data_IF_890132996510
#
_entry.id   IF_890132996510
#
_cell.length_a   1.000
_cell.length_b   1.000
_cell.length_c   1.000
_cell.angle_alpha   90.00
_cell.angle_beta   90.00
_cell.angle_gamma   90.00
#
_symmetry.space_group_name_H-M   'P 1'
#
loop_
_entity.id
_entity.type
_entity.pdbx_description
1 polymer ?
2 polymer ?
3 water ?
#
# COMPACT_ATOMS: atom_id res chain seq x y z
N UNK A 1 19.47 48.83 -13.38
CA UNK A 1 19.21 49.43 -14.73
C UNK A 1 17.72 49.44 -15.06
N UNK A 2 17.13 48.25 -15.22
CA UNK A 2 15.71 48.11 -15.55
C UNK A 2 15.05 47.44 -14.34
N UNK A 3 14.32 48.23 -13.56
CA UNK A 3 13.77 47.73 -12.31
C UNK A 3 12.76 46.62 -12.56
N UNK A 4 11.97 46.72 -13.63
CA UNK A 4 10.98 45.70 -13.93
C UNK A 4 11.65 44.37 -14.28
N UNK A 5 12.79 44.43 -14.97
CA UNK A 5 13.54 43.20 -15.23
C UNK A 5 14.09 42.62 -13.93
N UNK A 6 14.53 43.46 -13.01
CA UNK A 6 14.97 42.94 -11.71
C UNK A 6 13.85 42.17 -11.01
N UNK A 7 12.63 42.69 -11.08
CA UNK A 7 11.50 41.98 -10.50
C UNK A 7 11.29 40.63 -11.15
N UNK A 8 11.50 40.56 -12.47
CA UNK A 8 11.30 39.29 -13.17
C UNK A 8 12.36 38.27 -12.78
N UNK A 9 13.63 38.71 -12.68
CA UNK A 9 14.68 37.78 -12.27
C UNK A 9 14.39 37.21 -10.89
N UNK A 10 13.92 38.05 -9.96
CA UNK A 10 13.64 37.57 -8.61
C UNK A 10 12.59 36.47 -8.62
N UNK A 11 11.48 36.71 -9.30
CA UNK A 11 10.37 35.72 -9.37
C UNK A 11 10.84 34.46 -10.10
N UNK A 12 11.58 34.59 -11.20
CA UNK A 12 11.97 33.41 -11.98
C UNK A 12 12.91 32.52 -11.18
N UNK A 13 13.86 33.11 -10.47
CA UNK A 13 14.84 32.32 -9.76
C UNK A 13 14.16 31.63 -8.58
N UNK A 14 13.26 32.33 -7.90
CA UNK A 14 12.53 31.72 -6.78
C UNK A 14 11.64 30.57 -7.28
N UNK A 15 10.99 30.76 -8.41
CA UNK A 15 10.13 29.73 -8.97
C UNK A 15 10.94 28.50 -9.36
N UNK A 16 12.06 28.69 -10.05
CA UNK A 16 12.87 27.55 -10.47
C UNK A 16 13.33 26.75 -9.26
N UNK A 17 13.71 27.43 -8.18
CA UNK A 17 14.08 26.72 -6.97
C UNK A 17 12.92 25.93 -6.39
N UNK A 18 11.72 26.53 -6.38
CA UNK A 18 10.57 25.85 -5.84
C UNK A 18 10.20 24.60 -6.66
N UNK A 19 10.32 24.68 -7.97
CA UNK A 19 10.03 23.52 -8.84
C UNK A 19 10.99 22.37 -8.49
N UNK A 20 12.25 22.65 -8.25
CA UNK A 20 13.22 21.59 -7.92
C UNK A 20 12.84 20.84 -6.67
N UNK A 21 12.34 21.56 -5.68
CA UNK A 21 11.96 20.91 -4.41
C UNK A 21 10.73 20.02 -4.63
N UNK A 22 9.80 20.46 -5.46
CA UNK A 22 8.60 19.64 -5.78
C UNK A 22 9.02 18.38 -6.55
N UNK A 23 9.89 18.51 -7.52
CA UNK A 23 10.43 17.36 -8.27
C UNK A 23 11.01 16.34 -7.28
N UNK A 24 11.85 16.78 -6.35
CA UNK A 24 12.44 15.85 -5.40
C UNK A 24 11.37 15.14 -4.58
N UNK A 25 10.33 15.88 -4.16
CA UNK A 25 9.26 15.27 -3.37
C UNK A 25 8.50 14.23 -4.18
N UNK A 26 8.25 14.50 -5.46
CA UNK A 26 7.54 13.52 -6.28
C UNK A 26 8.35 12.26 -6.47
N UNK A 27 9.66 12.40 -6.74
CA UNK A 27 10.51 11.23 -6.90
C UNK A 27 10.54 10.40 -5.64
N UNK A 28 10.60 11.05 -4.48
CA UNK A 28 10.57 10.34 -3.20
C UNK A 28 9.26 9.58 -3.02
N UNK A 29 8.15 10.25 -3.32
CA UNK A 29 6.85 9.60 -3.19
C UNK A 29 6.76 8.39 -4.10
N UNK A 30 7.23 8.51 -5.34
CA UNK A 30 7.17 7.39 -6.27
C UNK A 30 7.98 6.20 -5.77
N UNK A 31 9.17 6.46 -5.22
CA UNK A 31 9.99 5.38 -4.67
C UNK A 31 9.29 4.69 -3.51
N UNK A 32 8.71 5.46 -2.60
CA UNK A 32 8.01 4.86 -1.46
C UNK A 32 6.81 4.04 -1.90
N UNK A 33 6.07 4.53 -2.90
CA UNK A 33 4.95 3.76 -3.44
C UNK A 33 5.41 2.45 -4.04
N UNK A 34 6.54 2.46 -4.77
CA UNK A 34 7.04 1.22 -5.35
C UNK A 34 7.41 0.19 -4.28
N UNK A 35 8.03 0.65 -3.19
CA UNK A 35 8.36 -0.26 -2.09
C UNK A 35 7.10 -0.85 -1.48
N UNK A 36 6.07 -0.02 -1.26
CA UNK A 36 4.83 -0.51 -0.69
C UNK A 36 4.14 -1.50 -1.61
N UNK A 37 4.15 -1.24 -2.92
CA UNK A 37 3.57 -2.19 -3.85
C UNK A 37 4.23 -3.55 -3.73
N UNK A 38 5.57 -3.57 -3.72
CA UNK A 38 6.28 -4.85 -3.63
C UNK A 38 5.97 -5.57 -2.33
N UNK A 39 5.95 -4.84 -1.21
CA UNK A 39 5.72 -5.49 0.08
C UNK A 39 4.29 -5.99 0.21
N UNK A 40 3.32 -5.20 -0.25
CA UNK A 40 1.92 -5.63 -0.20
C UNK A 40 1.77 -6.95 -0.97
N UNK A 41 2.35 -7.01 -2.16
CA UNK A 41 2.16 -8.17 -3.02
C UNK A 41 2.90 -9.38 -2.48
N UNK A 42 4.09 -9.18 -1.90
CA UNK A 42 4.79 -10.31 -1.28
C UNK A 42 3.98 -10.85 -0.12
N UNK A 43 3.45 -9.97 0.72
CA UNK A 43 2.67 -10.38 1.91
C UNK A 43 1.39 -11.11 1.45
N UNK A 44 0.77 -10.71 0.35
CA UNK A 44 -0.45 -11.35 -0.14
C UNK A 44 -0.12 -12.76 -0.62
N UNK A 45 0.99 -12.89 -1.32
CA UNK A 45 1.42 -14.20 -1.83
C UNK A 45 1.73 -15.10 -0.65
N UNK A 46 2.36 -14.59 0.39
CA UNK A 46 2.71 -15.38 1.59
C UNK A 46 1.41 -15.86 2.27
N UNK A 47 0.41 -15.03 2.37
CA UNK A 47 -0.84 -15.44 3.01
C UNK A 47 -1.56 -16.49 2.16
N UNK A 48 -1.62 -16.30 0.84
CA UNK A 48 -2.33 -17.25 0.01
C UNK A 48 -1.64 -18.62 -0.02
N UNK A 49 -0.32 -18.61 0.00
CA UNK A 49 0.47 -19.86 0.05
C UNK A 49 0.14 -20.58 1.36
N UNK A 50 0.11 -19.87 2.48
CA UNK A 50 -0.19 -20.47 3.81
C UNK A 50 -1.63 -21.01 3.80
N UNK A 51 -2.60 -20.29 3.29
CA UNK A 51 -4.02 -20.74 3.33
C UNK A 51 -4.14 -22.05 2.56
N UNK A 52 -3.46 -22.18 1.43
CA UNK A 52 -3.59 -23.39 0.63
C UNK A 52 -3.08 -24.60 1.39
N UNK A 53 -1.94 -24.45 2.07
CA UNK A 53 -1.40 -25.56 2.86
C UNK A 53 -2.30 -25.88 4.04
N UNK A 54 -2.84 -24.85 4.69
CA UNK A 54 -3.70 -25.08 5.84
C UNK A 54 -4.96 -25.85 5.45
N UNK A 55 -5.58 -25.48 4.33
CA UNK A 55 -6.77 -26.17 3.88
C UNK A 55 -6.50 -27.65 3.65
N UNK A 56 -5.36 -27.97 3.02
CA UNK A 56 -4.99 -29.37 2.84
C UNK A 56 -4.83 -30.08 4.18
N UNK A 57 -4.16 -29.43 5.13
CA UNK A 57 -3.91 -30.05 6.43
C UNK A 57 -5.22 -30.32 7.18
N UNK A 58 -6.13 -29.35 7.20
CA UNK A 58 -7.37 -29.54 7.95
C UNK A 58 -8.21 -30.66 7.34
N UNK A 59 -8.21 -30.79 6.02
CA UNK A 59 -8.91 -31.91 5.41
C UNK A 59 -8.40 -33.25 5.90
N UNK A 60 -7.08 -33.37 6.04
CA UNK A 60 -6.49 -34.62 6.49
C UNK A 60 -6.77 -34.87 7.97
N UNK A 61 -6.73 -33.80 8.79
CA UNK A 61 -7.06 -33.95 10.21
C UNK A 61 -8.50 -34.43 10.36
N UNK A 62 -9.42 -33.80 9.65
CA UNK A 62 -10.82 -34.20 9.73
C UNK A 62 -11.00 -35.64 9.28
N UNK A 63 -10.28 -36.04 8.23
CA UNK A 63 -10.41 -37.42 7.75
C UNK A 63 -9.91 -38.42 8.79
N UNK A 64 -8.78 -38.11 9.43
CA UNK A 64 -8.24 -39.02 10.44
C UNK A 64 -9.16 -39.09 11.65
N UNK A 65 -9.71 -37.95 12.07
CA UNK A 65 -10.63 -37.93 13.20
C UNK A 65 -11.86 -38.78 12.90
N UNK A 66 -12.38 -38.68 11.68
CA UNK A 66 -13.59 -39.42 11.32
C UNK A 66 -13.31 -40.91 11.18
N UNK A 67 -12.12 -41.27 10.72
CA UNK A 67 -11.74 -42.68 10.69
C UNK A 67 -11.70 -43.25 12.10
N UNK A 68 -11.13 -42.51 13.06
CA UNK A 68 -11.12 -42.98 14.44
C UNK A 68 -12.54 -43.08 14.98
N UNK A 69 -13.38 -42.08 14.70
CA UNK A 69 -14.76 -42.13 15.15
C UNK A 69 -15.46 -43.38 14.61
N UNK A 70 -15.23 -43.72 13.34
CA UNK A 70 -15.87 -44.88 12.75
C UNK A 70 -15.37 -46.17 13.37
N UNK A 71 -14.10 -46.21 13.78
CA UNK A 71 -13.58 -47.41 14.43
C UNK A 71 -14.14 -47.57 15.83
N UNK A 72 -14.40 -46.48 16.53
CA UNK A 72 -15.05 -46.57 17.83
C UNK A 72 -16.48 -47.06 17.67
N UNK A 73 -17.18 -46.57 16.65
CA UNK A 73 -18.55 -47.00 16.39
C UNK A 73 -18.60 -48.47 16.04
N UNK A 74 -17.54 -49.01 15.42
CA UNK A 74 -17.51 -50.42 15.06
C UNK A 74 -17.05 -51.31 16.20
N UNK A 75 -16.28 -50.78 17.15
CA UNK A 75 -15.85 -51.55 18.31
C UNK A 75 -14.58 -52.36 18.10
N UNK A 76 -13.43 -51.73 18.35
CA UNK A 76 -12.13 -52.39 18.23
C UNK A 76 -11.41 -52.35 19.57
N UNK A 77 -10.23 -52.98 19.70
CA UNK A 77 -9.46 -52.84 20.95
C UNK A 77 -9.12 -51.38 21.23
N UNK A 78 -9.06 -51.03 22.51
CA UNK A 78 -8.79 -49.65 22.89
C UNK A 78 -7.32 -49.29 22.77
N UNK A 79 -6.42 -50.26 22.91
CA UNK A 79 -5.00 -49.96 22.87
C UNK A 79 -4.60 -49.33 21.54
N UNK A 80 -4.93 -49.99 20.42
CA UNK A 80 -4.56 -49.47 19.11
C UNK A 80 -5.23 -48.12 18.85
N UNK A 81 -6.48 -47.98 19.27
CA UNK A 81 -7.16 -46.71 19.07
C UNK A 81 -6.50 -45.61 19.89
N UNK A 82 -6.13 -45.90 21.14
CA UNK A 82 -5.48 -44.89 21.96
C UNK A 82 -4.15 -44.45 21.35
N UNK A 83 -3.37 -45.40 20.84
CA UNK A 83 -2.10 -45.03 20.22
C UNK A 83 -2.32 -44.15 19.01
N UNK A 84 -3.31 -44.48 18.18
CA UNK A 84 -3.59 -43.66 17.01
C UNK A 84 -4.10 -42.26 17.41
N UNK A 85 -4.86 -42.18 18.50
CA UNK A 85 -5.34 -40.89 18.96
C UNK A 85 -4.19 -40.05 19.50
N UNK A 86 -3.30 -40.67 20.26
CA UNK A 86 -2.15 -39.95 20.79
C UNK A 86 -1.26 -39.43 19.67
N UNK A 87 -1.07 -40.23 18.61
CA UNK A 87 -0.27 -39.81 17.48
C UNK A 87 -0.92 -38.66 16.74
N UNK A 88 -2.24 -38.73 16.55
CA UNK A 88 -2.95 -37.63 15.90
C UNK A 88 -2.88 -36.36 16.73
N UNK A 89 -3.07 -36.47 18.05
CA UNK A 89 -3.04 -35.28 18.90
C UNK A 89 -1.66 -34.63 18.87
N UNK A 90 -0.60 -35.43 18.86
CA UNK A 90 0.74 -34.87 18.77
C UNK A 90 0.98 -34.22 17.42
N UNK A 91 0.44 -34.80 16.34
CA UNK A 91 0.56 -34.19 15.02
C UNK A 91 -0.15 -32.85 14.97
N UNK A 92 -1.35 -32.78 15.54
CA UNK A 92 -2.09 -31.53 15.57
C UNK A 92 -1.34 -30.50 16.40
N UNK A 93 -0.72 -30.93 17.50
CA UNK A 93 -0.02 -29.99 18.36
C UNK A 93 1.19 -29.39 17.66
N UNK A 94 1.93 -30.19 16.90
CA UNK A 94 3.07 -29.64 16.18
C UNK A 94 2.65 -28.71 15.08
N UNK A 95 1.57 -29.06 14.37
CA UNK A 95 1.00 -28.19 13.33
C UNK A 95 0.52 -26.87 13.94
N UNK A 96 -0.14 -26.94 15.09
CA UNK A 96 -0.59 -25.72 15.77
C UNK A 96 0.59 -24.85 16.17
N UNK A 97 1.62 -25.45 16.79
CA UNK A 97 2.73 -24.66 17.30
C UNK A 97 3.47 -23.93 16.19
N UNK A 98 3.87 -24.66 15.15
CA UNK A 98 4.59 -24.02 14.05
C UNK A 98 3.73 -22.94 13.39
N UNK A 99 2.43 -23.19 13.28
CA UNK A 99 1.54 -22.21 12.65
C UNK A 99 1.49 -20.92 13.45
N UNK A 100 1.49 -21.01 14.77
CA UNK A 100 1.47 -19.80 15.59
C UNK A 100 2.66 -18.91 15.28
N UNK A 101 3.83 -19.50 15.08
CA UNK A 101 5.02 -18.71 14.77
C UNK A 101 4.91 -18.05 13.40
N UNK A 102 4.38 -18.77 12.42
CA UNK A 102 4.20 -18.21 11.09
C UNK A 102 3.22 -17.06 11.13
N UNK A 103 2.13 -17.21 11.87
CA UNK A 103 1.11 -16.17 11.93
C UNK A 103 1.64 -14.92 12.60
N UNK A 104 2.47 -15.06 13.64
CA UNK A 104 3.07 -13.90 14.27
C UNK A 104 3.91 -13.12 13.27
N UNK A 105 4.75 -13.82 12.52
CA UNK A 105 5.61 -13.14 11.55
C UNK A 105 4.79 -12.43 10.50
N UNK A 106 3.73 -13.07 10.00
CA UNK A 106 2.89 -12.45 8.97
C UNK A 106 2.20 -11.22 9.52
N UNK A 107 1.68 -11.31 10.74
CA UNK A 107 1.00 -10.16 11.34
C UNK A 107 1.94 -8.96 11.46
N UNK A 108 3.19 -9.22 11.83
CA UNK A 108 4.15 -8.14 11.97
C UNK A 108 4.47 -7.51 10.62
N UNK A 109 4.66 -8.32 9.58
CA UNK A 109 4.94 -7.78 8.26
C UNK A 109 3.76 -6.97 7.72
N UNK A 110 2.54 -7.46 7.93
CA UNK A 110 1.36 -6.73 7.46
C UNK A 110 1.23 -5.40 8.20
N UNK A 111 1.43 -5.40 9.52
CA UNK A 111 1.29 -4.15 10.25
C UNK A 111 2.40 -3.16 9.88
N UNK A 112 3.60 -3.65 9.57
CA UNK A 112 4.66 -2.77 9.13
C UNK A 112 4.26 -2.01 7.87
N UNK A 113 3.65 -2.72 6.91
CA UNK A 113 3.18 -2.10 5.68
C UNK A 113 2.05 -1.14 5.96
N UNK A 114 1.08 -1.53 6.79
CA UNK A 114 -0.02 -0.63 7.11
C UNK A 114 0.50 0.66 7.73
N UNK A 115 1.46 0.55 8.65
CA UNK A 115 2.01 1.74 9.30
C UNK A 115 2.74 2.63 8.31
N UNK A 116 3.54 2.04 7.41
CA UNK A 116 4.26 2.82 6.41
C UNK A 116 3.28 3.50 5.47
N UNK A 117 2.21 2.81 5.09
CA UNK A 117 1.24 3.40 4.19
C UNK A 117 0.53 4.59 4.84
N UNK A 118 0.13 4.44 6.09
CA UNK A 118 -0.51 5.56 6.78
C UNK A 118 0.45 6.73 6.88
N UNK A 119 1.73 6.45 7.09
CA UNK A 119 2.71 7.52 7.15
C UNK A 119 2.85 8.25 5.83
N UNK A 120 2.85 7.52 4.73
CA UNK A 120 2.98 8.15 3.42
C UNK A 120 1.72 8.95 3.07
N UNK A 121 0.55 8.43 3.42
CA UNK A 121 -0.68 9.22 3.22
C UNK A 121 -0.57 10.54 3.96
N UNK A 122 -0.11 10.51 5.21
CA UNK A 122 0.01 11.73 5.98
C UNK A 122 1.02 12.67 5.35
N UNK A 123 2.18 12.14 4.95
CA UNK A 123 3.23 12.95 4.35
C UNK A 123 2.76 13.62 3.08
N UNK A 124 2.12 12.86 2.19
CA UNK A 124 1.72 13.42 0.90
C UNK A 124 0.59 14.43 1.06
N UNK A 125 -0.31 14.23 2.04
CA UNK A 125 -1.35 15.20 2.27
C UNK A 125 -0.77 16.51 2.80
N UNK A 126 0.24 16.41 3.66
CA UNK A 126 0.92 17.60 4.15
C UNK A 126 1.63 18.32 3.01
N UNK A 127 2.29 17.56 2.13
CA UNK A 127 2.94 18.19 1.00
C UNK A 127 1.94 18.89 0.08
N UNK A 128 0.78 18.28 -0.12
CA UNK A 128 -0.25 18.87 -0.97
C UNK A 128 -0.64 20.25 -0.44
N UNK A 129 -0.87 20.36 0.87
CA UNK A 129 -1.22 21.65 1.46
C UNK A 129 -0.08 22.66 1.29
N UNK A 130 1.15 22.25 1.56
CA UNK A 130 2.29 23.15 1.41
C UNK A 130 2.41 23.67 -0.02
N UNK A 131 2.36 22.77 -1.00
CA UNK A 131 2.52 23.16 -2.39
C UNK A 131 1.39 24.09 -2.83
N UNK A 132 0.16 23.80 -2.41
CA UNK A 132 -0.95 24.68 -2.76
C UNK A 132 -0.67 26.10 -2.29
N UNK A 133 -0.11 26.25 -1.09
CA UNK A 133 0.18 27.58 -0.57
C UNK A 133 1.31 28.26 -1.32
N UNK A 134 2.35 27.50 -1.65
CA UNK A 134 3.47 28.05 -2.42
C UNK A 134 2.99 28.50 -3.78
N UNK A 135 2.18 27.66 -4.45
CA UNK A 135 1.68 28.00 -5.77
C UNK A 135 0.79 29.24 -5.73
N UNK A 136 -0.08 29.33 -4.73
CA UNK A 136 -0.95 30.49 -4.62
C UNK A 136 -0.15 31.77 -4.47
N UNK A 137 0.90 31.76 -3.65
CA UNK A 137 1.73 32.94 -3.50
C UNK A 137 2.36 33.32 -4.83
N UNK A 138 2.86 32.34 -5.59
CA UNK A 138 3.46 32.66 -6.88
C UNK A 138 2.42 33.24 -7.82
N UNK A 139 1.23 32.64 -7.87
CA UNK A 139 0.18 33.16 -8.75
C UNK A 139 -0.13 34.61 -8.41
N UNK A 140 -0.22 34.92 -7.12
CA UNK A 140 -0.49 36.29 -6.69
C UNK A 140 0.58 37.23 -7.18
N UNK A 141 1.85 36.85 -6.99
CA UNK A 141 2.96 37.70 -7.39
C UNK A 141 3.00 37.90 -8.89
N UNK A 142 2.73 36.83 -9.65
CA UNK A 142 2.81 36.89 -11.10
C UNK A 142 1.72 37.81 -11.65
N UNK A 143 0.48 37.63 -11.15
CA UNK A 143 -0.62 38.46 -11.62
C UNK A 143 -0.37 39.93 -11.26
N UNK A 144 0.23 40.19 -10.09
CA UNK A 144 0.51 41.58 -9.70
C UNK A 144 1.46 42.26 -10.68
N UNK A 145 2.44 41.53 -11.20
CA UNK A 145 3.43 42.11 -12.12
C UNK A 145 2.77 42.59 -13.43
N UNK A 146 1.59 42.08 -13.80
CA UNK A 146 0.96 42.57 -15.02
C UNK A 146 0.78 44.09 -14.97
N UNK A 147 0.48 44.63 -13.80
CA UNK A 147 0.11 46.04 -13.69
C UNK A 147 1.24 46.97 -14.07
N UNK A 148 2.48 46.50 -14.07
CA UNK A 148 3.62 47.35 -14.38
C UNK A 148 3.93 47.40 -15.87
N UNK A 149 3.21 46.64 -16.69
CA UNK A 149 3.50 46.51 -18.12
C UNK A 149 2.34 46.95 -18.99
N UNK A 150 1.36 47.67 -18.43
CA UNK A 150 0.16 47.99 -19.20
C UNK A 150 0.50 48.63 -20.54
N UNK A 151 1.51 49.51 -20.55
CA UNK A 151 1.88 50.24 -21.75
C UNK A 151 2.81 49.45 -22.68
N UNK A 152 2.92 48.14 -22.53
CA UNK A 152 3.80 47.32 -23.34
C UNK A 152 2.99 46.34 -24.19
N UNK A 153 3.61 45.92 -25.30
CA UNK A 153 2.96 45.01 -26.22
C UNK A 153 3.95 43.98 -26.77
N UNK A 154 3.41 43.05 -27.55
CA UNK A 154 4.22 41.95 -28.08
C UNK A 154 5.47 42.50 -28.76
N UNK A 155 6.59 41.80 -28.55
CA UNK A 155 7.87 42.25 -29.07
C UNK A 155 8.74 42.87 -27.99
N UNK A 156 8.10 43.64 -27.11
CA UNK A 156 8.81 44.18 -25.95
C UNK A 156 9.29 43.03 -25.07
N UNK A 157 10.55 43.07 -24.67
CA UNK A 157 11.14 41.93 -23.97
C UNK A 157 10.46 41.70 -22.63
N UNK A 158 10.17 42.77 -21.90
CA UNK A 158 9.51 42.63 -20.59
C UNK A 158 8.15 41.96 -20.76
N UNK A 159 7.38 42.40 -21.75
CA UNK A 159 6.08 41.78 -22.02
C UNK A 159 6.24 40.30 -22.37
N UNK A 160 7.21 39.98 -23.22
CA UNK A 160 7.45 38.59 -23.56
C UNK A 160 7.84 37.78 -22.31
N UNK A 161 8.70 38.33 -21.45
CA UNK A 161 9.10 37.61 -20.25
C UNK A 161 7.91 37.37 -19.32
N UNK A 162 7.01 38.36 -19.22
CA UNK A 162 5.82 38.16 -18.36
C UNK A 162 4.96 37.03 -18.91
N UNK A 163 4.77 37.00 -20.23
CA UNK A 163 4.02 35.91 -20.84
C UNK A 163 4.70 34.57 -20.58
N UNK A 164 6.02 34.54 -20.66
CA UNK A 164 6.75 33.30 -20.42
C UNK A 164 6.58 32.85 -18.99
N UNK A 165 6.71 33.78 -18.05
CA UNK A 165 6.54 33.44 -16.63
C UNK A 165 5.15 32.83 -16.40
N UNK A 166 4.12 33.46 -16.93
CA UNK A 166 2.77 32.94 -16.77
C UNK A 166 2.63 31.57 -17.42
N UNK A 167 3.15 31.42 -18.64
CA UNK A 167 2.98 30.15 -19.35
C UNK A 167 3.69 29.03 -18.62
N UNK A 168 4.87 29.31 -18.07
CA UNK A 168 5.63 28.28 -17.37
C UNK A 168 4.97 27.94 -16.04
N UNK A 169 4.51 28.96 -15.30
CA UNK A 169 3.75 28.70 -14.08
C UNK A 169 2.54 27.82 -14.38
N UNK A 170 1.78 28.17 -15.41
CA UNK A 170 0.55 27.41 -15.69
C UNK A 170 0.88 25.99 -16.08
N UNK A 171 1.96 25.79 -16.84
CA UNK A 171 2.31 24.42 -17.21
C UNK A 171 2.75 23.61 -16.01
N UNK A 172 3.46 24.24 -15.07
CA UNK A 172 3.86 23.53 -13.86
C UNK A 172 2.66 23.13 -13.03
N UNK A 173 1.69 24.06 -12.87
CA UNK A 173 0.50 23.74 -12.08
C UNK A 173 -0.24 22.56 -12.69
N UNK A 174 -0.30 22.49 -14.01
CA UNK A 174 -0.97 21.36 -14.64
C UNK A 174 -0.27 20.05 -14.34
N UNK A 175 1.06 20.06 -14.40
CA UNK A 175 1.82 18.85 -14.09
C UNK A 175 1.68 18.48 -12.63
N UNK A 176 1.68 19.47 -11.73
CA UNK A 176 1.53 19.19 -10.31
C UNK A 176 0.16 18.54 -10.04
N UNK A 177 -0.88 19.04 -10.70
CA UNK A 177 -2.20 18.44 -10.51
C UNK A 177 -2.23 17.00 -11.02
N UNK A 178 -1.60 16.74 -12.16
CA UNK A 178 -1.48 15.37 -12.65
C UNK A 178 -0.80 14.49 -11.60
N UNK A 179 0.30 14.96 -11.02
CA UNK A 179 1.01 14.18 -10.01
C UNK A 179 0.14 13.92 -8.78
N UNK A 180 -0.68 14.90 -8.40
CA UNK A 180 -1.54 14.75 -7.23
C UNK A 180 -2.60 13.68 -7.47
N UNK A 181 -3.21 13.68 -8.66
CA UNK A 181 -4.20 12.65 -8.97
C UNK A 181 -3.55 11.26 -8.97
N UNK A 182 -2.33 11.15 -9.50
CA UNK A 182 -1.67 9.85 -9.52
C UNK A 182 -1.33 9.37 -8.11
N UNK A 183 -0.85 10.29 -7.27
CA UNK A 183 -0.55 9.95 -5.89
C UNK A 183 -1.80 9.48 -5.16
N UNK A 184 -2.91 10.22 -5.31
CA UNK A 184 -4.13 9.84 -4.61
C UNK A 184 -4.66 8.49 -5.10
N UNK A 185 -4.62 8.25 -6.41
CA UNK A 185 -5.08 6.97 -6.94
C UNK A 185 -4.27 5.81 -6.36
N UNK A 186 -2.94 5.95 -6.37
CA UNK A 186 -2.08 4.89 -5.85
C UNK A 186 -2.32 4.66 -4.37
N UNK A 187 -2.41 5.73 -3.57
CA UNK A 187 -2.63 5.56 -2.13
C UNK A 187 -3.95 4.86 -1.87
N UNK A 188 -4.99 5.21 -2.63
CA UNK A 188 -6.29 4.60 -2.40
C UNK A 188 -6.32 3.13 -2.75
N UNK A 189 -5.64 2.75 -3.83
CA UNK A 189 -5.56 1.34 -4.18
C UNK A 189 -4.77 0.56 -3.15
N UNK A 190 -3.65 1.12 -2.68
CA UNK A 190 -2.90 0.47 -1.61
C UNK A 190 -3.77 0.34 -0.36
N UNK A 191 -4.47 1.40 0.02
CA UNK A 191 -5.31 1.33 1.20
C UNK A 191 -6.38 0.24 1.09
N UNK A 192 -7.00 0.11 -0.08
CA UNK A 192 -8.04 -0.91 -0.26
C UNK A 192 -7.47 -2.30 -0.09
N UNK A 193 -6.34 -2.58 -0.73
CA UNK A 193 -5.78 -3.93 -0.66
C UNK A 193 -5.26 -4.22 0.73
N UNK A 194 -4.61 -3.25 1.35
CA UNK A 194 -4.11 -3.43 2.71
C UNK A 194 -5.26 -3.73 3.67
N UNK A 195 -6.37 -3.01 3.53
CA UNK A 195 -7.51 -3.26 4.41
C UNK A 195 -8.13 -4.63 4.15
N UNK A 196 -8.30 -5.00 2.88
CA UNK A 196 -8.87 -6.30 2.58
C UNK A 196 -7.99 -7.42 3.11
N UNK A 197 -6.67 -7.26 2.98
CA UNK A 197 -5.75 -8.31 3.41
C UNK A 197 -5.60 -8.35 4.92
N UNK A 198 -5.75 -7.21 5.60
CA UNK A 198 -5.81 -7.21 7.05
C UNK A 198 -7.05 -7.95 7.55
N UNK A 199 -8.20 -7.71 6.90
CA UNK A 199 -9.40 -8.45 7.26
C UNK A 199 -9.23 -9.93 7.00
N UNK A 200 -8.58 -10.29 5.87
CA UNK A 200 -8.36 -11.71 5.58
C UNK A 200 -7.50 -12.36 6.66
N UNK A 201 -6.43 -11.69 7.08
CA UNK A 201 -5.58 -12.27 8.11
C UNK A 201 -6.34 -12.42 9.43
N UNK A 202 -7.13 -11.41 9.79
CA UNK A 202 -7.91 -11.50 11.04
C UNK A 202 -8.92 -12.63 10.95
N UNK A 203 -9.58 -12.77 9.80
CA UNK A 203 -10.51 -13.89 9.62
C UNK A 203 -9.77 -15.22 9.76
N UNK A 204 -8.57 -15.31 9.19
CA UNK A 204 -7.80 -16.55 9.29
C UNK A 204 -7.49 -16.89 10.74
N UNK A 205 -7.00 -15.91 11.51
CA UNK A 205 -6.69 -16.16 12.92
C UNK A 205 -7.93 -16.65 13.67
N UNK A 206 -9.09 -16.03 13.42
CA UNK A 206 -10.30 -16.43 14.11
C UNK A 206 -10.75 -17.82 13.69
N UNK A 207 -10.72 -18.11 12.38
CA UNK A 207 -11.19 -19.41 11.91
C UNK A 207 -10.26 -20.54 12.36
N UNK A 208 -8.96 -20.26 12.48
CA UNK A 208 -8.05 -21.29 12.99
C UNK A 208 -8.37 -21.63 14.43
N UNK A 209 -8.56 -20.61 15.26
CA UNK A 209 -8.90 -20.86 16.65
C UNK A 209 -10.19 -21.65 16.77
N UNK A 210 -11.20 -21.30 15.97
CA UNK A 210 -12.45 -22.04 15.98
C UNK A 210 -12.24 -23.48 15.55
N UNK A 211 -11.45 -23.69 14.50
CA UNK A 211 -11.23 -25.04 14.00
C UNK A 211 -10.50 -25.90 15.04
N UNK A 212 -9.47 -25.35 15.66
CA UNK A 212 -8.73 -26.10 16.68
C UNK A 212 -9.61 -26.39 17.90
N UNK A 213 -10.53 -25.49 18.23
CA UNK A 213 -11.45 -25.77 19.31
C UNK A 213 -12.38 -26.93 19.00
N UNK A 214 -12.90 -26.96 17.77
CA UNK A 214 -13.78 -28.06 17.37
C UNK A 214 -13.01 -29.39 17.35
N UNK A 215 -11.78 -29.37 16.83
CA UNK A 215 -10.97 -30.58 16.83
C UNK A 215 -10.75 -31.07 18.25
N UNK A 216 -10.45 -30.16 19.18
CA UNK A 216 -10.23 -30.56 20.58
C UNK A 216 -11.49 -31.13 21.19
N UNK A 217 -12.64 -30.53 20.90
CA UNK A 217 -13.90 -31.04 21.43
C UNK A 217 -14.12 -32.49 20.98
N UNK A 218 -13.94 -32.75 19.70
CA UNK A 218 -14.13 -34.10 19.16
C UNK A 218 -13.11 -35.05 19.75
N UNK A 219 -11.84 -34.65 19.79
CA UNK A 219 -10.79 -35.50 20.34
C UNK A 219 -11.06 -35.82 21.81
N UNK A 220 -11.48 -34.83 22.60
CA UNK A 220 -11.75 -35.06 24.02
C UNK A 220 -12.91 -36.02 24.22
N UNK A 221 -13.93 -35.94 23.35
CA UNK A 221 -15.02 -36.91 23.43
C UNK A 221 -14.52 -38.32 23.10
N UNK A 222 -13.70 -38.44 22.08
CA UNK A 222 -13.11 -39.73 21.73
C UNK A 222 -12.35 -40.31 22.93
N UNK A 223 -11.51 -39.49 23.57
CA UNK A 223 -10.70 -39.97 24.68
C UNK A 223 -11.57 -40.35 25.87
N UNK A 224 -12.67 -39.63 26.10
CA UNK A 224 -13.56 -40.00 27.19
C UNK A 224 -14.22 -41.35 26.94
N UNK A 225 -14.42 -41.71 25.66
CA UNK A 225 -15.07 -42.97 25.35
C UNK A 225 -14.13 -44.16 25.54
N UNK A 226 -12.82 -43.94 25.46
CA UNK A 226 -11.86 -45.04 25.49
C UNK A 226 -11.69 -45.63 26.90
N UNK A 227 -12.79 -45.87 27.59
CA UNK A 227 -12.75 -46.44 28.94
C UNK A 227 -14.06 -47.16 29.21
C UNK B 1 -17.98 -35.45 10.61
N UNK B 2 -16.75 -35.08 11.22
CA UNK B 2 -16.28 -33.70 11.30
C UNK B 2 -16.09 -33.12 9.91
N UNK B 3 -16.52 -31.87 9.72
CA UNK B 3 -16.30 -31.11 8.50
C UNK B 3 -15.99 -29.69 8.92
N UNK B 4 -14.72 -29.29 8.80
CA UNK B 4 -14.25 -27.99 9.28
C UNK B 4 -14.43 -26.88 8.25
N UNK B 5 -15.11 -27.17 7.14
CA UNK B 5 -15.21 -26.16 6.09
C UNK B 5 -13.97 -26.09 5.23
N UNK B 6 -13.84 -24.98 4.52
CA UNK B 6 -12.72 -24.76 3.61
C UNK B 6 -12.10 -23.40 3.93
N UNK B 7 -10.92 -23.40 4.55
CA UNK B 7 -10.21 -22.14 4.93
C UNK B 7 -9.67 -21.48 3.65
N UNK B 8 -9.82 -22.10 2.49
CA UNK B 8 -9.39 -21.49 1.23
C UNK B 8 -10.28 -20.34 0.82
N UNK B 9 -11.44 -20.18 1.43
CA UNK B 9 -12.25 -19.00 1.18
C UNK B 9 -11.57 -17.70 1.57
N UNK B 10 -10.52 -17.79 2.36
CA UNK B 10 -9.74 -16.62 2.75
C UNK B 10 -8.73 -16.34 1.65
N UNK B 11 -8.73 -15.11 1.15
CA UNK B 11 -7.88 -14.75 0.02
C UNK B 11 -7.35 -13.34 0.19
N UNK B 12 -6.06 -13.18 -0.07
CA UNK B 12 -5.40 -11.89 -0.09
C UNK B 12 -5.30 -11.42 -1.54
N UNK B 13 -5.59 -10.14 -1.74
CA UNK B 13 -5.55 -9.52 -3.06
C UNK B 13 -4.16 -8.91 -3.30
N UNK B 14 -3.83 -8.77 -4.59
CA UNK B 14 -2.62 -8.07 -4.99
C UNK B 14 -3.01 -6.68 -5.50
N UNK B 15 -2.01 -5.80 -5.55
CA UNK B 15 -2.23 -4.42 -6.00
C UNK B 15 -1.38 -4.16 -7.23
N UNK B 16 -1.86 -3.26 -8.09
CA UNK B 16 -1.10 -2.83 -9.27
C UNK B 16 -1.21 -1.32 -9.41
N UNK B 17 -0.18 -0.62 -8.99
CA UNK B 17 -0.12 0.83 -9.06
C UNK B 17 1.07 1.28 -9.90
N UNK B 18 1.55 0.41 -10.80
CA UNK B 18 2.69 0.79 -11.60
C UNK B 18 2.40 1.99 -12.51
N UNK B 19 1.19 2.09 -13.04
CA UNK B 19 0.82 3.23 -13.86
C UNK B 19 1.06 4.54 -13.12
N UNK B 20 0.60 4.60 -11.87
CA UNK B 20 0.73 5.81 -11.07
C UNK B 20 2.19 6.09 -10.70
N UNK B 21 2.94 5.06 -10.31
CA UNK B 21 4.36 5.27 -10.01
C UNK B 21 5.07 5.82 -11.23
N UNK B 22 4.84 5.19 -12.38
CA UNK B 22 5.48 5.63 -13.62
C UNK B 22 5.13 7.08 -13.92
N UNK B 23 3.85 7.43 -13.75
CA UNK B 23 3.42 8.79 -14.09
C UNK B 23 4.06 9.81 -13.15
N UNK B 24 4.21 9.49 -11.87
CA UNK B 24 4.88 10.40 -10.94
C UNK B 24 6.32 10.65 -11.37
N UNK B 25 7.04 9.57 -11.71
CA UNK B 25 8.41 9.74 -12.15
C UNK B 25 8.47 10.56 -13.43
N UNK B 26 7.53 10.34 -14.35
CA UNK B 26 7.53 11.09 -15.60
C UNK B 26 7.25 12.57 -15.36
N UNK B 27 6.29 12.88 -14.50
CA UNK B 27 5.99 14.29 -14.22
C UNK B 27 7.17 14.95 -13.53
N UNK B 28 7.84 14.23 -12.63
CA UNK B 28 9.01 14.82 -11.99
C UNK B 28 10.03 15.24 -13.03
N UNK B 29 10.26 14.39 -14.02
CA UNK B 29 11.17 14.73 -15.10
C UNK B 29 10.61 15.87 -15.96
N UNK B 30 9.31 15.82 -16.26
CA UNK B 30 8.71 16.79 -17.16
C UNK B 30 8.74 18.19 -16.60
N UNK B 31 8.74 18.33 -15.28
CA UNK B 31 8.77 19.66 -14.68
C UNK B 31 9.99 20.45 -15.10
N UNK B 32 11.05 19.78 -15.56
CA UNK B 32 12.20 20.51 -16.06
C UNK B 32 11.82 21.44 -17.20
N UNK B 33 10.79 21.06 -17.98
CA UNK B 33 10.35 21.89 -19.09
C UNK B 33 9.53 23.09 -18.63
N UNK B 34 9.21 23.19 -17.35
CA UNK B 34 8.50 24.33 -16.80
C UNK B 34 9.43 25.37 -16.18
N UNK B 35 10.73 25.13 -16.16
CA UNK B 35 11.66 26.12 -15.61
C UNK B 35 11.69 27.35 -16.49
N UNK B 36 11.93 28.49 -15.88
CA UNK B 36 11.86 29.78 -16.56
C UNK B 36 13.27 30.23 -16.95
N UNK B 37 13.46 30.49 -18.25
CA UNK B 37 14.70 31.04 -18.81
C UNK B 37 14.36 32.40 -19.42
N UNK B 38 14.64 33.46 -18.67
CA UNK B 38 14.28 34.79 -19.11
C UNK B 38 15.19 35.31 -20.21
N UNK B 39 14.62 36.19 -21.05
CA UNK B 39 15.40 37.00 -21.98
C UNK B 39 15.99 38.21 -21.26
N UNK B 40 17.20 38.59 -21.66
CA UNK B 40 17.83 39.76 -21.07
C UNK B 40 17.12 41.03 -21.53
N UNK B 41 17.06 42.01 -20.62
CA UNK B 41 16.41 43.29 -20.92
C UNK B 41 17.11 44.01 -22.06
#
# INVERSE_FOLDING_TARGET
MDVLYENQKLIANKFNSAIGKIQDSLSSTASELGKLQDEVNQNAQDLNTLVKQLSSNFGRISSELNDILSRLDKGEPAKDLRSDIDNLESKIAGFNSSLQKVLTNLAQKNQNVEDKLKGLESRTSSLEKQIKGIASNFQNEILKQREYLVNKGSGNVLYENQKLIENQFNSAIGKIQDSLSSTKSALGKLKDVVNQNKQALNTLVKQLSSNFGAISSVLNDIKSRLDKVEGGGGSHHHHHH
XVDLGDISGINASVVNIQKEIDRLNEVAKNLNESLIDLQESGGY
#
